data_IF_892188831402
#
_entry.id   IF_892188831402
#
_cell.length_a   1.000
_cell.length_b   1.000
_cell.length_c   1.000
_cell.angle_alpha   90.00
_cell.angle_beta   90.00
_cell.angle_gamma   90.00
#
_symmetry.space_group_name_H-M   'P 1'
#
loop_
_entity.id
_entity.type
_entity.pdbx_description
1 polymer ?
#
# COMPACT_ATOMS: atom_id res chain seq x y z
N UNK A 1 -12.84 -0.39 -11.99
CA UNK A 1 -13.14 -1.49 -11.20
C UNK A 1 -12.30 -2.31 -11.19
N UNK A 2 -10.67 -1.30 -10.85
CA UNK A 2 -9.62 -2.00 -10.27
C UNK A 2 -9.40 -3.11 -10.28
N UNK A 3 -8.73 -3.85 -10.78
CA UNK A 3 -8.61 -5.64 -10.71
C UNK A 3 -7.74 -5.65 -9.18
N UNK A 4 -7.18 -7.27 -8.75
CA UNK A 4 -7.34 -7.56 -7.09
C UNK A 4 -5.59 -7.18 -8.17
N UNK A 5 -5.08 -7.59 -8.86
CA UNK A 5 -3.45 -7.72 -9.48
C UNK A 5 -3.15 -6.27 -9.25
N UNK A 6 -3.90 -5.10 -9.41
CA UNK A 6 -3.44 -3.69 -9.69
C UNK A 6 -3.74 -3.54 -8.38
N UNK A 7 -4.54 -3.62 -7.49
CA UNK A 7 -4.77 -3.44 -5.79
C UNK A 7 -3.51 -3.86 -5.33
N UNK A 8 -2.89 -5.15 -5.75
CA UNK A 8 -2.12 -5.95 -5.06
C UNK A 8 -0.48 -4.98 -5.65
N UNK A 9 0.06 -4.57 -6.80
CA UNK A 9 1.24 -3.84 -7.35
C UNK A 9 1.02 -2.23 -6.21
N UNK A 10 -0.11 -1.48 -5.86
CA UNK A 10 0.12 -0.78 -5.51
C UNK A 10 0.69 -0.64 -3.99
N UNK A 11 0.31 -2.10 -3.81
CA UNK A 11 0.84 -2.41 -2.30
C UNK A 11 2.45 -2.87 -1.92
N UNK A 12 2.69 -3.02 -2.84
CA UNK A 12 4.78 -3.28 -3.03
C UNK A 12 5.23 -1.98 -3.49
N UNK A 13 6.41 -2.14 -2.69
CA UNK A 13 7.71 -1.06 -2.86
C UNK A 13 8.24 -1.26 -3.81
N UNK A 14 9.58 -0.44 -4.09
CA UNK A 14 10.79 -0.56 -5.44
C UNK A 14 10.87 -1.88 -5.21
N UNK A 15 11.16 -2.77 -4.11
CA UNK A 15 12.01 -3.95 -4.06
C UNK A 15 11.09 -5.34 -4.40
N UNK A 16 9.79 -4.80 -4.41
CA UNK A 16 8.52 -6.01 -4.89
C UNK A 16 8.36 -6.84 -3.47
N UNK A 17 8.66 -6.01 -2.27
CA UNK A 17 8.21 -6.08 -1.03
C UNK A 17 6.90 -5.78 -0.70
N UNK A 18 5.83 -6.13 0.49
CA UNK A 18 4.62 -5.34 1.13
C UNK A 18 5.42 -4.26 2.01
N UNK A 19 4.76 -2.99 1.26
CA UNK A 19 5.15 -1.72 1.90
C UNK A 19 4.14 -1.89 3.34
N UNK A 20 3.90 -1.39 4.48
CA UNK A 20 3.46 -1.03 5.74
C UNK A 20 1.84 -1.60 5.66
N UNK A 21 0.97 -2.42 6.35
CA UNK A 21 0.01 -2.64 6.17
C UNK A 21 -0.91 -1.55 6.21
N UNK A 22 -1.17 -0.47 6.95
CA UNK A 22 -1.49 1.30 7.30
C UNK A 22 -1.35 1.96 5.80
N UNK A 23 -0.23 1.58 5.31
CA UNK A 23 0.13 2.55 4.27
C UNK A 23 -1.10 1.89 2.79
N UNK A 24 -0.63 0.71 2.64
CA UNK A 24 -1.22 -0.15 1.46
C UNK A 24 -2.61 0.56 1.60
N UNK A 25 -3.53 0.01 3.06
CA UNK A 25 -4.20 0.39 3.49
C UNK A 25 -5.47 1.80 2.94
N UNK A 26 -4.46 2.56 3.12
CA UNK A 26 -4.64 3.78 3.21
C UNK A 26 -4.73 4.41 1.57
N UNK A 27 -3.36 3.80 0.96
CA UNK A 27 -3.34 3.71 -0.93
C UNK A 27 -4.48 3.22 -1.10
N UNK A 28 -4.97 2.23 -1.00
CA UNK A 28 -6.22 1.71 -1.78
C UNK A 28 -7.49 2.09 -1.09
N UNK A 29 -7.67 3.10 -0.14
CA UNK A 29 -9.47 3.59 0.33
C UNK A 29 -8.97 4.99 -0.70
N UNK A 30 -7.55 5.53 -0.77
CA UNK A 30 -7.78 6.55 -1.52
C UNK A 30 -7.73 6.80 -3.03
N UNK A 31 -7.91 5.77 -3.92
CA UNK A 31 -7.44 5.30 -4.68
C UNK A 31 -9.03 4.91 -5.32
N UNK A 32 -9.94 4.04 -4.72
CA UNK A 32 -11.18 3.54 -4.40
C UNK A 32 -11.90 4.64 -4.60
N UNK A 33 -11.94 5.87 -3.71
CA UNK A 33 -12.72 6.36 -3.42
C UNK A 33 -12.37 8.25 -4.55
N UNK A 34 -11.06 8.50 -4.79
CA UNK A 34 -10.54 9.21 -5.83
C UNK A 34 -11.25 8.67 -7.50
N UNK A 35 -10.80 7.53 -7.67
CA UNK A 35 -10.56 7.03 -9.43
C UNK A 35 -11.66 6.04 -9.53
N UNK A 36 -12.55 5.77 -8.43
CA UNK A 36 -13.52 4.49 -8.61
C UNK A 36 -14.75 5.12 -8.36
N UNK A 37 -15.05 6.80 -7.82
CA UNK A 37 -15.74 7.41 -6.83
C UNK A 37 -16.26 6.59 -5.86
N UNK A 38 -16.23 5.58 -5.41
CA UNK A 38 -16.81 4.99 -4.40
C UNK A 38 -16.90 5.64 -2.63
N UNK A 39 -17.87 5.49 -2.14
CA UNK A 39 -18.24 5.77 -0.56
C UNK A 39 -16.81 5.83 -0.19
N UNK A 40 -16.72 6.13 1.25
CA UNK A 40 -15.84 6.00 1.98
C UNK A 40 -15.62 4.46 2.74
N UNK A 41 -17.27 4.33 3.24
CA UNK A 41 -17.44 2.95 3.90
C UNK A 41 -17.18 1.83 2.70
N UNK A 42 -17.48 1.46 1.69
CA UNK A 42 -17.41 0.82 0.55
C UNK A 42 -15.88 0.37 -0.05
N UNK A 43 -14.95 1.39 0.25
CA UNK A 43 -13.71 1.48 -0.36
C UNK A 43 -13.21 0.95 1.28
N UNK A 44 -13.57 1.08 2.27
CA UNK A 44 -13.07 0.72 3.52
C UNK A 44 -12.98 -1.22 3.17
N UNK A 45 -14.55 -1.40 3.13
CA UNK A 45 -14.71 -2.68 2.72
C UNK A 45 -14.31 -3.43 2.23
N UNK A 46 -13.92 -3.17 0.50
CA UNK A 46 -13.53 -3.77 -0.09
C UNK A 46 -11.56 -3.79 -0.12
N UNK A 47 -11.07 -2.51 0.55
CA UNK A 47 -9.60 -2.36 0.65
C UNK A 47 -9.47 -3.85 2.00
N UNK A 48 -10.30 -3.71 3.02
CA UNK A 48 -10.10 -4.70 4.05
C UNK A 48 -10.34 -6.14 3.75
N UNK A 49 -11.46 -6.24 2.59
CA UNK A 49 -11.55 -7.32 1.86
C UNK A 49 -10.65 -7.68 0.91
N UNK A 50 -9.69 -7.03 0.75
CA UNK A 50 -8.59 -6.99 -0.37
C UNK A 50 -7.47 -7.64 0.40
N UNK A 51 -6.66 -7.22 1.79
CA UNK A 51 -5.72 -7.07 2.11
C UNK A 51 -6.36 -8.31 3.09
N UNK A 52 -7.16 -8.86 3.59
CA UNK A 52 -7.35 -10.23 4.04
C UNK A 52 -6.97 -11.42 2.99
N UNK A 53 -7.64 -10.96 1.52
CA UNK A 53 -7.44 -11.85 0.22
C UNK A 53 -5.82 -12.04 0.19
N UNK A 54 -5.11 -11.17 0.26
CA UNK A 54 -3.44 -10.82 -0.47
C UNK A 54 -2.60 -11.40 0.71
N UNK A 55 -2.97 -11.86 1.65
CA UNK A 55 -2.01 -12.44 2.61
C UNK A 55 -0.82 -11.71 2.74
N UNK A 56 -0.52 -10.71 2.86
CA UNK A 56 0.20 -10.16 2.46
C UNK A 56 1.33 -9.84 3.70
N UNK A 57 0.77 -10.39 5.11
CA UNK A 57 0.88 -9.57 6.55
C UNK A 57 1.01 -10.29 7.16
N UNK A 58 1.90 -11.49 7.23
CA UNK A 58 1.80 -11.96 8.46
C UNK A 58 2.27 -11.99 9.81
N UNK A 59 1.56 -12.25 10.86
CA UNK A 59 1.99 -11.65 12.26
C UNK A 59 3.05 -11.32 12.50
N UNK A 60 4.12 -11.93 11.88
CA UNK A 60 5.42 -11.39 11.66
C UNK A 60 6.00 -10.10 11.28
N UNK A 61 5.41 -9.82 10.63
CA UNK A 61 6.13 -8.86 9.52
C UNK A 61 5.56 -7.67 10.47
N UNK A 62 4.53 -7.70 11.77
CA UNK A 62 4.08 -6.42 12.21
C UNK A 62 4.83 -5.69 13.11
N UNK A 63 6.15 -6.71 13.33
CA UNK A 63 6.87 -6.10 14.19
C UNK A 63 8.46 -6.08 13.90
N UNK A 64 8.76 -5.77 12.51
CA UNK A 64 9.85 -4.95 11.80
C UNK A 64 9.88 -3.48 11.59
N UNK A 65 10.16 -2.45 12.55
CA UNK A 65 10.25 -0.87 11.52
C UNK A 65 11.25 -1.18 10.98
N UNK A 66 10.96 -0.22 9.55
CA UNK A 66 11.06 0.03 8.62
C UNK A 66 12.20 0.86 8.49
N UNK A 67 13.67 0.85 8.93
CA UNK A 67 14.54 2.10 8.83
C UNK A 67 14.36 2.42 7.31
N UNK A 68 14.05 3.02 6.67
CA UNK A 68 14.74 3.47 5.42
C UNK A 68 15.23 4.55 5.67
N UNK A 69 16.65 4.06 5.53
CA UNK A 69 17.58 5.20 4.93
C UNK A 69 17.39 6.26 3.67
N UNK A 70 17.39 7.41 4.36
CA UNK A 70 17.48 8.53 3.74
C UNK A 70 18.64 8.53 2.78
N UNK A 71 18.59 7.85 1.66
CA UNK A 71 19.65 8.39 0.59
C UNK A 71 19.26 9.24 -0.18
N UNK A 72 18.90 10.52 -0.37
CA UNK A 72 18.53 11.25 -1.62
C UNK A 72 19.05 12.32 -1.07
N UNK A 73 19.94 13.30 -1.27
CA UNK A 73 19.98 14.63 -0.54
C UNK A 73 21.58 14.98 -1.68
N UNK A 74 21.38 15.41 -2.58
CA UNK A 74 22.49 16.48 -2.99
C UNK A 74 23.46 16.15 -3.83
N UNK A 75 23.58 15.73 -4.87
CA UNK A 75 25.09 16.35 -5.57
C UNK A 75 24.23 17.32 -6.56
N UNK A 76 25.41 18.49 -5.59
CA UNK A 76 25.10 19.51 -6.37
C UNK A 76 26.61 19.64 -7.62
N UNK A 77 26.29 20.23 -8.77
CA UNK A 77 27.22 19.94 -9.26
C UNK A 77 27.71 21.64 -9.48
N UNK A 78 28.98 21.82 -9.53
CA UNK A 78 29.65 22.80 -9.81
C UNK A 78 31.24 22.62 -11.22
#
# INVERSE_FOLDING_TARGET
MATFDELKAMCMDEHGQPKEKTECRALLINHLILEELMDVDEAEDLTDDTLTKLDLWTPEMEEKPKQTGTDSDLSTDD
#
